data_IF_197801795231
#
_entry.id   IF_197801795231
#
_cell.length_a   1.000
_cell.length_b   1.000
_cell.length_c   1.000
_cell.angle_alpha   90.00
_cell.angle_beta   90.00
_cell.angle_gamma   90.00
#
_symmetry.space_group_name_H-M   'P 1'
#
loop_
_entity.id
_entity.type
_entity.pdbx_description
1 polymer ?
#
# COMPACT_ATOMS: atom_id res chain seq x y z
N UNK A 1 47.04 -49.36 -45.34
CA UNK A 1 46.09 -49.64 -44.20
C UNK A 1 45.43 -48.47 -43.73
N UNK A 2 44.23 -48.69 -43.73
CA UNK A 2 43.02 -49.09 -44.16
C UNK A 2 42.22 -48.30 -43.91
N UNK A 3 41.66 -47.84 -45.38
CA UNK A 3 40.41 -47.22 -45.17
C UNK A 3 39.45 -47.83 -44.71
N UNK A 4 38.35 -47.08 -43.47
CA UNK A 4 37.19 -47.65 -43.56
C UNK A 4 35.99 -46.45 -43.86
N UNK A 5 35.39 -46.68 -44.73
CA UNK A 5 34.20 -46.13 -45.52
C UNK A 5 32.49 -46.61 -44.33
N UNK A 6 32.41 -45.98 -43.83
CA UNK A 6 30.94 -45.65 -42.91
C UNK A 6 29.99 -45.33 -43.84
N UNK A 7 28.83 -46.99 -43.75
CA UNK A 7 27.76 -46.94 -44.54
C UNK A 7 26.65 -45.52 -44.53
N UNK A 8 26.60 -45.27 -45.38
CA UNK A 8 25.01 -44.41 -45.55
C UNK A 8 23.84 -45.22 -45.43
N UNK A 9 23.45 -44.71 -43.69
CA UNK A 9 22.06 -45.33 -43.99
C UNK A 9 21.16 -44.49 -44.04
N UNK A 10 20.22 -44.59 -45.31
CA UNK A 10 19.43 -43.96 -45.50
C UNK A 10 17.97 -44.25 -44.63
N UNK A 11 18.07 -42.88 -43.80
CA UNK A 11 16.60 -42.67 -43.25
C UNK A 11 15.80 -42.34 -43.76
N UNK A 12 14.76 -43.35 -43.97
CA UNK A 12 13.39 -42.78 -45.19
C UNK A 12 12.63 -42.03 -44.17
N UNK A 13 12.15 -40.30 -44.38
CA UNK A 13 11.84 -39.62 -43.91
C UNK A 13 9.72 -39.65 -43.55
N UNK A 14 10.02 -40.55 -42.30
CA UNK A 14 8.74 -40.65 -41.88
C UNK A 14 8.15 -39.19 -41.69
N UNK A 15 7.00 -38.81 -42.29
CA UNK A 15 6.07 -37.88 -41.95
C UNK A 15 5.71 -37.74 -40.52
N UNK A 16 5.64 -36.85 -39.96
CA UNK A 16 5.23 -36.12 -38.77
C UNK A 16 4.50 -34.86 -38.94
N UNK A 17 3.08 -34.85 -38.72
CA UNK A 17 2.15 -34.09 -38.94
C UNK A 17 2.43 -32.29 -38.60
N UNK A 18 1.74 -31.41 -39.49
CA UNK A 18 1.31 -30.20 -38.39
C UNK A 18 0.90 -29.94 -37.70
N UNK A 19 1.50 -30.24 -36.12
CA UNK A 19 0.85 -29.55 -35.37
C UNK A 19 0.69 -28.16 -34.40
N UNK A 20 1.48 -27.27 -35.51
CA UNK A 20 1.51 -26.03 -35.43
C UNK A 20 0.16 -25.51 -35.73
N UNK A 21 -0.07 -25.94 -37.41
CA UNK A 21 -1.44 -25.57 -37.98
C UNK A 21 -2.83 -25.63 -36.76
N UNK A 22 -2.95 -26.59 -36.18
CA UNK A 22 -4.32 -26.76 -35.17
C UNK A 22 -4.13 -25.87 -34.12
N UNK A 23 -2.77 -25.50 -33.63
CA UNK A 23 -2.84 -24.31 -32.20
C UNK A 23 -3.41 -22.93 -33.04
N UNK A 24 -2.56 -22.81 -34.51
CA UNK A 24 -2.74 -21.48 -34.87
C UNK A 24 -4.73 -21.69 -34.93
N UNK A 25 -5.70 -22.54 -35.36
CA UNK A 25 -7.15 -22.43 -35.50
C UNK A 25 -7.94 -22.47 -34.16
N UNK A 26 -7.03 -23.09 -33.24
CA UNK A 26 -7.79 -23.30 -31.93
C UNK A 26 -7.51 -21.33 -31.29
N UNK A 27 -6.51 -21.29 -31.70
CA UNK A 27 -6.00 -19.08 -30.93
C UNK A 27 -6.68 -18.44 -31.63
N UNK A 28 -7.24 -18.73 -33.10
CA UNK A 28 -8.05 -18.10 -33.80
C UNK A 28 -9.71 -17.71 -33.37
N UNK A 29 -9.75 -18.78 -32.82
CA UNK A 29 -11.62 -19.21 -31.82
C UNK A 29 -11.97 -18.14 -30.68
N UNK A 30 -10.61 -17.87 -29.99
CA UNK A 30 -10.99 -17.13 -28.79
C UNK A 30 -11.08 -15.87 -28.64
N UNK A 31 -12.80 -16.04 -28.35
CA UNK A 31 -13.17 -14.21 -28.23
C UNK A 31 -12.57 -13.67 -27.23
N UNK A 32 -12.08 -12.24 -27.51
CA UNK A 32 -11.23 -11.57 -26.82
C UNK A 32 -11.91 -11.09 -25.19
N UNK A 33 -13.32 -11.16 -25.71
CA UNK A 33 -14.25 -10.55 -24.55
C UNK A 33 -14.34 -11.35 -23.78
N UNK A 34 -14.70 -12.67 -23.90
CA UNK A 34 -15.22 -13.73 -23.19
C UNK A 34 -13.39 -14.04 -22.32
N UNK A 35 -12.43 -14.26 -22.86
CA UNK A 35 -11.28 -14.52 -22.21
C UNK A 35 -10.59 -12.79 -21.37
N UNK A 36 -11.41 -11.67 -21.55
CA UNK A 36 -11.19 -10.56 -20.38
C UNK A 36 -11.78 -10.99 -19.22
N UNK A 37 -13.55 -10.85 -19.64
CA UNK A 37 -14.58 -11.60 -18.60
C UNK A 37 -13.91 -12.46 -17.53
N UNK A 38 -13.17 -13.89 -18.75
CA UNK A 38 -12.43 -14.60 -17.40
C UNK A 38 -11.56 -13.93 -16.68
N UNK A 39 -10.74 -13.32 -17.16
CA UNK A 39 -9.50 -13.10 -16.47
C UNK A 39 -10.17 -11.96 -15.34
N UNK A 40 -10.96 -11.26 -15.28
CA UNK A 40 -11.62 -10.45 -14.62
C UNK A 40 -12.18 -11.30 -13.44
N UNK A 41 -12.89 -11.46 -13.60
CA UNK A 41 -13.42 -12.87 -12.49
C UNK A 41 -12.79 -13.30 -11.41
N UNK A 42 -11.57 -13.68 -12.23
CA UNK A 42 -10.55 -14.88 -11.78
C UNK A 42 -9.43 -13.77 -10.41
N UNK A 43 -9.63 -12.82 -11.26
CA UNK A 43 -8.66 -11.09 -11.01
C UNK A 43 -9.45 -10.86 -8.73
N UNK A 44 -11.10 -10.53 -9.07
CA UNK A 44 -11.71 -10.47 -8.16
C UNK A 44 -11.71 -12.08 -7.46
N UNK A 45 -12.15 -13.11 -7.25
CA UNK A 45 -12.21 -14.09 -6.54
C UNK A 45 -10.77 -14.22 -5.96
N UNK A 46 -8.98 -13.93 -6.54
CA UNK A 46 -8.16 -14.01 -5.99
C UNK A 46 -8.08 -12.87 -4.78
N UNK A 47 -8.45 -11.63 -5.24
CA UNK A 47 -8.29 -10.57 -4.38
C UNK A 47 -8.82 -10.38 -3.20
N UNK A 48 -10.09 -11.28 -3.47
CA UNK A 48 -11.25 -11.50 -2.11
C UNK A 48 -10.73 -12.45 -1.00
N UNK A 49 -9.78 -13.47 -1.53
CA UNK A 49 -9.54 -14.25 -0.92
C UNK A 49 -7.85 -13.49 0.22
N UNK A 50 -7.38 -13.01 -0.87
CA UNK A 50 -6.35 -12.59 -0.01
C UNK A 50 -7.19 -11.35 0.46
N UNK A 51 -7.89 -10.60 0.91
CA UNK A 51 -7.88 -9.57 1.47
C UNK A 51 -9.46 -10.86 2.83
N UNK A 52 -9.83 -11.47 2.57
CA UNK A 52 -10.13 -12.30 3.70
C UNK A 52 -9.20 -12.67 4.31
N UNK A 53 -7.96 -13.35 4.11
CA UNK A 53 -6.75 -13.80 4.83
C UNK A 53 -6.62 -12.49 5.43
N UNK A 54 -5.89 -11.50 5.15
CA UNK A 54 -5.34 -10.09 6.16
C UNK A 54 -6.48 -9.27 6.97
N UNK A 55 -8.05 -9.83 6.26
CA UNK A 55 -8.86 -9.46 7.45
C UNK A 55 -9.10 -10.02 8.59
N UNK A 56 -9.10 -11.62 8.38
CA UNK A 56 -9.23 -12.87 9.19
C UNK A 56 -7.92 -12.56 10.15
N UNK A 57 -6.71 -11.93 9.50
CA UNK A 57 -5.22 -11.90 10.52
C UNK A 57 -5.71 -10.21 11.51
N UNK A 58 -6.20 -9.66 11.07
CA UNK A 58 -5.98 -8.79 11.51
C UNK A 58 -7.14 -8.77 13.00
N UNK A 59 -8.37 -8.96 12.42
CA UNK A 59 -9.31 -9.39 13.37
C UNK A 59 -8.71 -10.25 14.52
N UNK A 60 -8.38 -11.48 13.98
CA UNK A 60 -7.47 -12.38 14.81
C UNK A 60 -6.50 -11.75 16.17
N UNK A 61 -5.65 -11.01 15.38
CA UNK A 61 -4.56 -10.16 15.98
C UNK A 61 -5.52 -9.42 17.05
N UNK A 62 -6.23 -8.77 17.26
CA UNK A 62 -7.35 -7.64 17.48
C UNK A 62 -8.14 -8.05 18.86
N UNK A 63 -8.62 -9.19 18.31
CA UNK A 63 -9.16 -10.35 19.27
C UNK A 63 -8.37 -10.14 20.98
N UNK A 64 -7.12 -10.37 20.80
CA UNK A 64 -6.04 -10.46 22.01
C UNK A 64 -6.11 -9.15 23.18
N UNK A 65 -6.90 -8.56 22.92
CA UNK A 65 -6.85 -6.88 23.53
C UNK A 65 -8.33 -6.33 23.58
N UNK A 66 -9.06 -7.75 23.15
CA UNK A 66 -10.92 -7.55 23.21
C UNK A 66 -11.46 -7.96 24.58
N UNK A 67 -11.76 -7.43 25.59
CA UNK A 67 -12.57 -8.04 26.46
C UNK A 67 -14.07 -8.58 26.91
N UNK A 68 -14.33 -8.57 25.24
CA UNK A 68 -15.90 -8.98 25.40
C UNK A 68 -16.14 -9.81 24.20
N UNK A 69 -16.88 -11.02 24.13
CA UNK A 69 -16.83 -11.95 23.02
C UNK A 69 -18.27 -10.94 21.87
N UNK A 70 -19.00 -9.98 22.32
CA UNK A 70 -19.86 -9.44 21.24
C UNK A 70 -18.83 -8.51 20.42
N UNK A 71 -17.70 -7.43 21.03
CA UNK A 71 -17.11 -7.04 20.33
C UNK A 71 -15.76 -7.97 19.76
N UNK A 72 -15.65 -8.95 19.70
CA UNK A 72 -14.82 -10.49 19.18
C UNK A 72 -15.56 -10.77 18.04
N UNK A 73 -16.80 -10.64 17.69
CA UNK A 73 -17.92 -11.13 17.04
C UNK A 73 -17.91 -9.80 15.69
N UNK A 74 -18.03 -8.63 16.55
CA UNK A 74 -17.79 -7.70 15.37
C UNK A 74 -17.05 -7.24 14.84
N UNK A 75 -15.75 -7.47 15.04
CA UNK A 75 -14.55 -7.50 14.30
C UNK A 75 -14.34 -8.48 13.25
N UNK A 76 -14.97 -9.50 13.41
CA UNK A 76 -15.15 -10.37 12.66
C UNK A 76 -16.48 -10.24 11.22
N UNK A 77 -17.61 -9.82 11.96
CA UNK A 77 -18.24 -8.99 11.26
C UNK A 77 -18.10 -8.13 9.62
N UNK A 78 -16.79 -7.31 10.74
CA UNK A 78 -16.16 -5.74 10.00
C UNK A 78 -15.67 -6.82 8.83
N UNK A 79 -14.30 -7.63 8.93
CA UNK A 79 -13.52 -8.42 8.44
C UNK A 79 -14.83 -8.75 7.09
N UNK A 80 -16.10 -9.82 7.54
CA UNK A 80 -16.80 -9.84 6.22
C UNK A 80 -16.98 -9.09 5.72
N UNK A 81 -17.46 -7.89 6.05
CA UNK A 81 -18.55 -6.37 5.31
C UNK A 81 -17.48 -6.00 4.76
N UNK A 82 -16.12 -5.97 4.83
CA UNK A 82 -15.34 -5.34 4.63
C UNK A 82 -14.71 -6.38 2.90
N UNK A 83 -14.77 -7.55 2.91
CA UNK A 83 -14.98 -8.25 1.73
C UNK A 83 -15.22 -8.44 1.03
N UNK A 84 -16.69 -8.42 1.43
CA UNK A 84 -18.20 -7.90 0.50
C UNK A 84 -18.35 -6.39 -0.52
N UNK A 85 -18.04 -6.22 0.63
CA UNK A 85 -17.96 -4.03 -0.12
C UNK A 85 -16.71 -4.14 -0.93
N UNK A 86 -15.65 -4.96 -0.82
CA UNK A 86 -14.63 -4.69 -1.47
C UNK A 86 -14.52 -5.95 -3.21
N UNK A 87 -15.02 -6.69 -3.05
CA UNK A 87 -15.85 -7.69 -3.74
C UNK A 87 -16.42 -6.85 -4.60
N UNK A 88 -17.21 -6.38 -4.26
CA UNK A 88 -18.82 -5.41 -5.33
C UNK A 88 -17.92 -4.31 -5.51
N UNK A 89 -17.05 -3.19 -5.39
CA UNK A 89 -16.40 -2.64 -5.76
C UNK A 89 -15.72 -3.47 -6.91
N UNK A 90 -14.83 -3.69 -6.82
CA UNK A 90 -14.08 -4.85 -8.05
C UNK A 90 -14.99 -5.46 -9.17
N UNK A 91 -16.18 -5.77 -8.64
CA UNK A 91 -17.08 -6.10 -9.75
C UNK A 91 -17.49 -4.93 -10.27
N UNK A 92 -17.81 -4.07 -10.06
CA UNK A 92 -18.15 -2.51 -10.54
C UNK A 92 -16.99 -1.90 -11.37
N UNK A 93 -15.80 -2.32 -10.75
CA UNK A 93 -14.28 -2.03 -11.52
C UNK A 93 -14.30 -2.85 -12.82
N UNK A 94 -14.50 -4.32 -12.41
CA UNK A 94 -14.63 -4.97 -13.79
C UNK A 94 -15.22 -4.89 -15.04
N UNK A 95 -17.00 -4.29 -15.00
CA UNK A 95 -17.59 -4.42 -15.55
C UNK A 95 -17.06 -2.76 -16.05
N UNK A 96 -16.66 -1.95 -15.38
CA UNK A 96 -16.35 -0.68 -16.31
C UNK A 96 -14.93 -0.52 -17.03
N UNK A 97 -14.14 -1.55 -16.74
CA UNK A 97 -13.28 -2.18 -17.52
C UNK A 97 -13.33 -2.91 -18.61
N UNK A 98 -14.53 -3.67 -18.55
CA UNK A 98 -15.41 -4.57 -19.87
C UNK A 98 -15.60 -3.65 -20.66
N UNK A 99 -16.59 -2.55 -20.58
CA UNK A 99 -17.47 -1.70 -21.20
C UNK A 99 -16.20 -0.80 -21.81
N UNK A 100 -14.78 -0.56 -21.05
CA UNK A 100 -13.89 -0.05 -21.85
C UNK A 100 -13.63 -0.91 -23.15
N UNK A 101 -13.33 -1.57 -22.67
CA UNK A 101 -12.79 -3.20 -23.76
C UNK A 101 -13.39 -2.51 -24.71
N UNK A 102 -15.23 -2.77 -24.75
CA UNK A 102 -16.18 -3.24 -26.18
C UNK A 102 -15.95 -1.67 -27.04
N UNK A 103 -15.79 -0.52 -26.24
CA UNK A 103 -16.06 0.65 -26.75
C UNK A 103 -14.71 0.95 -27.57
N UNK A 104 -13.52 -0.09 -27.46
CA UNK A 104 -11.91 0.33 -27.70
C UNK A 104 -11.84 1.44 -29.33
N UNK A 105 -12.64 0.86 -30.09
CA UNK A 105 -12.53 1.05 -31.62
C UNK A 105 -13.80 1.70 -31.66
N UNK A 106 -14.74 2.32 -31.16
CA UNK A 106 -15.58 3.11 -31.35
C UNK A 106 -15.26 4.67 -30.86
N UNK A 107 -15.48 5.40 -32.20
CA UNK A 107 -15.00 6.96 -32.22
C UNK A 107 -16.37 7.81 -32.47
N UNK A 108 -17.47 7.03 -31.77
CA UNK A 108 -18.45 8.43 -32.02
C UNK A 108 -18.52 9.48 -30.92
N UNK A 109 -19.13 10.36 -30.57
CA UNK A 109 -19.05 11.41 -29.78
C UNK A 109 -19.49 11.01 -28.79
N UNK A 110 -20.60 9.91 -28.79
CA UNK A 110 -21.36 8.90 -27.61
C UNK A 110 -20.58 8.29 -27.13
N UNK A 111 -19.65 7.36 -27.81
CA UNK A 111 -18.57 6.43 -27.16
C UNK A 111 -17.62 7.59 -26.49
N UNK A 112 -17.06 8.96 -27.03
CA UNK A 112 -16.15 9.41 -26.00
C UNK A 112 -16.24 9.69 -25.14
N UNK A 113 -18.00 10.18 -24.90
CA UNK A 113 -18.21 10.73 -23.49
C UNK A 113 -18.86 9.76 -22.49
N UNK A 114 -19.18 8.52 -23.44
CA UNK A 114 -19.31 6.99 -22.39
C UNK A 114 -17.85 6.31 -21.72
N UNK A 115 -16.77 6.52 -22.53
CA UNK A 115 -15.50 5.93 -21.99
C UNK A 115 -15.07 7.19 -20.93
N UNK A 116 -15.22 8.13 -20.96
CA UNK A 116 -14.72 9.29 -20.08
C UNK A 116 -15.79 9.16 -18.82
N UNK A 117 -16.93 8.55 -18.73
CA UNK A 117 -17.64 8.12 -17.35
C UNK A 117 -17.22 7.31 -16.99
N UNK A 118 -16.99 6.05 -17.66
CA UNK A 118 -16.19 4.52 -17.21
C UNK A 118 -14.78 4.92 -16.73
N UNK A 119 -13.87 5.66 -16.98
CA UNK A 119 -12.93 5.86 -16.70
C UNK A 119 -12.54 7.04 -15.22
N UNK A 120 -13.67 7.72 -15.04
CA UNK A 120 -14.08 8.59 -13.56
C UNK A 120 -14.37 7.45 -12.84
N UNK A 121 -15.90 6.47 -13.34
CA UNK A 121 -15.94 5.68 -12.34
C UNK A 121 -15.29 4.10 -11.94
N UNK A 122 -14.16 3.82 -13.22
CA UNK A 122 -13.23 3.22 -12.73
C UNK A 122 -12.07 3.77 -11.40
N UNK A 123 -11.77 5.12 -11.85
CA UNK A 123 -11.24 5.57 -10.86
C UNK A 123 -11.44 6.15 -9.18
N UNK A 124 -12.82 6.07 -9.43
CA UNK A 124 -13.74 6.32 -7.99
C UNK A 124 -13.52 4.66 -7.30
N UNK A 125 -13.87 3.88 -7.83
CA UNK A 125 -13.99 2.32 -7.79
C UNK A 125 -12.87 2.15 -6.61
N UNK A 126 -11.51 2.34 -7.65
CA UNK A 126 -10.26 2.24 -7.41
C UNK A 126 -9.60 2.76 -6.06
N UNK A 127 -10.39 3.96 -5.59
CA UNK A 127 -10.01 4.51 -4.75
C UNK A 127 -10.90 3.69 -3.21
N UNK A 128 -12.42 3.49 -3.56
CA UNK A 128 -12.82 3.53 -2.47
C UNK A 128 -13.32 1.64 -1.96
N UNK A 129 -12.15 0.67 -2.85
CA UNK A 129 -11.69 -0.20 -2.52
C UNK A 129 -10.94 -0.52 -1.37
N UNK A 130 -10.05 -0.25 -1.36
CA UNK A 130 -9.19 0.03 -0.12
C UNK A 130 -9.65 0.69 1.04
N UNK A 131 -10.68 1.90 0.70
CA UNK A 131 -10.97 2.39 1.70
C UNK A 131 -12.46 2.09 2.59
N UNK A 132 -12.87 0.62 2.01
CA UNK A 132 -14.10 -0.12 2.92
C UNK A 132 -12.66 -0.97 3.83
N UNK A 133 -11.70 -1.59 3.49
CA UNK A 133 -11.03 -2.25 4.10
C UNK A 133 -10.16 -1.76 5.84
N UNK A 134 -9.82 -0.24 4.85
CA UNK A 134 -9.02 0.92 5.95
C UNK A 134 -10.01 1.18 7.30
N UNK A 135 -11.52 1.49 6.96
CA UNK A 135 -12.31 1.81 7.89
C UNK A 135 -13.05 0.52 8.70
N UNK A 136 -13.71 -0.62 7.95
CA UNK A 136 -13.89 -1.33 8.85
C UNK A 136 -13.04 -2.00 9.35
N UNK A 137 -11.71 -2.63 9.06
CA UNK A 137 -10.67 -3.37 9.33
C UNK A 137 -9.74 -3.03 10.40
N UNK A 138 -8.92 -2.05 9.41
CA UNK A 138 -7.89 -1.16 9.68
C UNK A 138 -8.01 -0.37 10.80
N UNK A 139 -9.11 0.17 10.12
CA UNK A 139 -9.11 1.36 11.89
C UNK A 139 -9.67 0.66 12.88
N UNK A 140 -10.33 -0.03 13.01
CA UNK A 140 -10.99 -0.89 14.21
C UNK A 140 -10.13 -1.90 14.85
N UNK A 141 -8.43 -2.30 14.29
CA UNK A 141 -8.02 -3.21 14.32
C UNK A 141 -6.39 -2.63 14.91
N UNK A 142 -5.63 -2.86 13.77
CA UNK A 142 -4.05 -1.71 13.67
C UNK A 142 -3.86 -0.69 14.29
N UNK A 143 -5.07 0.00 13.53
CA UNK A 143 -4.80 1.89 14.35
C UNK A 143 -5.08 2.06 15.62
N UNK A 144 -6.30 1.34 16.03
CA UNK A 144 -6.32 1.62 17.78
C UNK A 144 -5.08 0.44 18.05
N UNK A 145 -4.87 -0.67 18.01
CA UNK A 145 -3.89 -1.04 18.61
C UNK A 145 -2.62 -0.38 18.44
N UNK A 146 -1.96 -0.08 17.29
CA UNK A 146 -0.91 0.85 17.21
C UNK A 146 -0.81 1.89 18.70
N UNK A 147 -2.15 2.88 18.45
CA UNK A 147 -2.48 4.26 19.22
C UNK A 147 -1.78 3.61 20.69
N UNK A 148 -2.80 2.46 21.23
CA UNK A 148 -2.77 2.35 22.78
C UNK A 148 -1.51 1.71 22.85
N UNK A 149 -0.85 0.95 22.07
CA UNK A 149 0.23 0.69 22.21
C UNK A 149 1.51 1.53 22.35
N UNK A 150 1.25 3.05 22.07
CA UNK A 150 2.45 4.26 22.34
C UNK A 150 2.23 4.84 24.01
N UNK A 151 0.78 4.40 24.42
CA UNK A 151 0.57 4.85 25.71
C UNK A 151 1.54 3.74 26.33
N UNK A 152 0.99 2.29 26.35
CA UNK A 152 1.43 1.61 27.20
C UNK A 152 3.12 1.42 26.69
N UNK A 153 4.03 0.98 25.81
CA UNK A 153 5.28 1.71 25.06
C UNK A 153 5.40 2.41 26.80
N UNK A 154 4.61 3.84 26.53
CA UNK A 154 5.53 5.01 27.08
C UNK A 154 5.40 5.19 29.10
N UNK A 155 4.63 4.21 29.37
CA UNK A 155 3.97 3.97 30.61
C UNK A 155 5.21 2.77 31.17
N UNK A 156 5.46 1.22 30.26
CA UNK A 156 6.25 0.67 30.66
C UNK A 156 7.76 1.31 30.95
N UNK A 157 8.29 2.35 29.70
CA UNK A 157 9.54 3.55 29.79
C UNK A 157 9.72 3.84 30.89
N UNK A 158 8.77 5.18 31.32
CA UNK A 158 8.57 5.74 32.62
C UNK A 158 8.23 5.38 33.50
N UNK A 159 7.42 4.80 33.72
CA UNK A 159 6.92 4.25 35.00
C UNK A 159 7.67 2.84 35.74
N UNK A 160 7.81 2.78 37.08
CA UNK A 160 8.54 1.43 37.82
C UNK A 160 6.84 0.58 37.82
N UNK A 161 6.70 -0.66 37.59
CA UNK A 161 5.70 -1.57 37.18
C UNK A 161 4.42 -1.00 37.36
N UNK A 162 4.14 -0.33 36.31
CA UNK A 162 2.92 0.17 35.49
C UNK A 162 1.66 -0.55 35.50
N UNK A 163 2.06 -2.20 35.26
CA UNK A 163 0.64 -2.72 35.35
C UNK A 163 0.07 -2.42 33.98
N UNK A 164 0.39 -2.12 32.77
CA UNK A 164 -0.17 -2.05 31.31
C UNK A 164 -1.55 -2.82 31.16
N UNK A 165 -2.17 -2.56 30.84
CA UNK A 165 -3.41 -3.04 29.65
C UNK A 165 -3.67 -2.09 28.61
N UNK A 166 -4.00 -2.77 27.81
CA UNK A 166 -4.67 -2.57 26.46
C UNK A 166 -5.70 -3.10 26.19
N UNK A 167 -6.71 -2.13 26.12
CA UNK A 167 -8.44 -2.64 25.43
C UNK A 167 -9.01 -2.19 24.67
N UNK A 168 -9.32 -2.60 23.54
CA UNK A 168 -10.19 -2.15 21.99
C UNK A 168 -11.62 -2.48 22.18
N UNK A 169 -12.61 -1.98 21.92
CA UNK A 169 -13.68 -1.63 21.91
C UNK A 169 -13.75 -1.46 20.12
N UNK A 170 -14.65 -1.73 19.08
CA UNK A 170 -14.86 -1.87 17.68
C UNK A 170 -15.70 -0.41 17.57
N UNK A 171 -15.54 0.42 17.33
CA UNK A 171 -16.26 1.46 16.67
C UNK A 171 -16.02 2.37 18.04
N UNK A 172 -15.87 2.42 19.10
CA UNK A 172 -15.46 3.53 20.34
C UNK A 172 -13.88 3.44 20.49
N UNK A 173 -13.58 3.17 19.64
CA UNK A 173 -11.64 2.76 19.89
C UNK A 173 -11.24 1.95 20.83
N UNK A 174 -9.83 2.96 21.30
CA UNK A 174 -9.02 2.26 22.58
C UNK A 174 -8.64 2.59 24.10
N UNK A 175 -8.55 1.80 24.83
CA UNK A 175 -8.19 2.28 25.71
C UNK A 175 -6.75 1.64 26.54
N UNK A 176 -5.32 2.38 26.96
CA UNK A 176 -4.21 1.87 27.87
C UNK A 176 -5.09 2.50 29.17
N UNK A 177 -4.89 1.35 30.14
CA UNK A 177 -4.97 1.80 31.75
C UNK A 177 -3.63 1.00 32.22
N UNK A 178 -2.87 2.20 33.03
CA UNK A 178 -2.07 1.75 33.42
C UNK A 178 -1.74 2.42 35.43
N UNK A 179 -1.32 1.85 36.14
CA UNK A 179 -1.13 2.05 37.59
C UNK A 179 0.03 3.51 37.84
N UNK A 180 -0.15 4.44 37.97
CA UNK A 180 1.07 5.76 38.55
C UNK A 180 1.83 4.90 39.56
N UNK A 181 2.67 4.42 39.43
CA UNK A 181 4.15 4.37 40.26
C UNK A 181 4.89 5.01 40.75
N UNK A 182 6.32 4.67 41.24
CA UNK A 182 7.23 5.26 41.37
C UNK A 182 8.13 5.68 39.30
N UNK A 183 8.96 6.60 39.47
CA UNK A 183 9.26 6.90 38.14
C UNK A 183 10.32 6.00 37.71
N UNK A 184 11.04 5.59 36.45
CA UNK A 184 12.19 4.92 36.18
C UNK A 184 13.10 6.31 36.27
N UNK A 185 14.33 5.95 35.69
CA UNK A 185 15.58 7.07 35.58
C UNK A 185 14.84 7.91 35.05
N UNK A 186 14.79 7.35 33.99
CA UNK A 186 14.34 8.11 32.65
C UNK A 186 12.83 8.92 32.80
N UNK A 187 12.20 8.54 34.06
CA UNK A 187 10.68 9.14 34.71
C UNK A 187 11.11 10.25 35.13
N UNK A 188 12.18 9.75 36.20
CA UNK A 188 12.73 10.92 36.83
C UNK A 188 13.34 12.18 36.45
N UNK A 189 14.03 11.78 35.37
CA UNK A 189 14.79 12.90 34.80
C UNK A 189 13.52 13.91 34.06
N UNK A 190 12.40 13.84 33.47
CA UNK A 190 11.73 14.34 32.52
C UNK A 190 10.90 14.90 34.01
N UNK A 191 10.38 14.02 35.59
CA UNK A 191 9.64 14.51 36.39
C UNK A 191 8.28 13.76 35.78
N UNK A 192 7.66 13.76 37.21
CA UNK A 192 6.45 13.38 37.41
C UNK A 192 5.17 13.71 36.52
N UNK A 193 5.09 15.21 36.49
CA UNK A 193 4.16 15.91 35.16
C UNK A 193 4.74 15.49 33.76
N UNK A 194 5.51 15.92 33.63
CA UNK A 194 6.16 16.07 32.07
C UNK A 194 5.87 14.25 31.81
N UNK A 195 6.12 13.38 32.44
CA UNK A 195 5.92 11.92 32.11
C UNK A 195 4.37 11.58 31.76
N UNK A 196 3.45 11.99 32.45
CA UNK A 196 2.05 12.39 31.97
C UNK A 196 1.90 12.56 30.98
N UNK A 197 2.07 13.66 30.95
CA UNK A 197 2.09 14.14 29.24
C UNK A 197 3.00 13.24 28.06
N UNK A 198 4.12 12.67 28.53
CA UNK A 198 4.87 12.10 27.29
C UNK A 198 3.98 10.88 27.56
N UNK A 199 3.30 10.37 28.02
CA UNK A 199 2.51 9.16 27.99
C UNK A 199 1.14 9.44 27.22
N UNK A 200 0.68 10.76 27.31
CA UNK A 200 -0.57 10.90 26.66
C UNK A 200 0.09 11.36 25.42
N UNK A 201 0.77 11.74 24.80
CA UNK A 201 1.29 12.31 23.64
C UNK A 201 1.68 10.24 22.93
N UNK A 202 2.36 9.67 23.53
CA UNK A 202 2.87 8.95 22.80
C UNK A 202 2.07 7.26 21.73
N UNK A 203 0.86 7.77 22.34
CA UNK A 203 -0.63 7.13 21.57
C UNK A 203 -0.26 7.63 20.00
N UNK A 204 -1.23 9.05 19.91
CA UNK A 204 -0.85 9.87 18.87
C UNK A 204 0.25 9.86 17.91
N UNK A 205 1.27 10.33 18.59
CA UNK A 205 2.99 10.02 17.82
C UNK A 205 2.87 8.78 17.38
N UNK A 206 3.24 7.60 17.81
CA UNK A 206 3.24 5.84 17.29
C UNK A 206 2.42 5.79 16.30
N UNK A 207 0.73 6.20 16.25
CA UNK A 207 0.23 6.66 15.70
C UNK A 207 0.17 7.12 14.10
N UNK A 208 0.37 8.66 13.91
CA UNK A 208 1.35 9.44 13.18
C UNK A 208 2.60 8.66 12.47
N UNK A 209 3.38 7.82 13.49
CA UNK A 209 4.87 7.46 12.91
C UNK A 209 4.60 6.72 12.18
N UNK A 210 3.72 5.31 12.63
CA UNK A 210 3.21 4.50 11.62
C UNK A 210 2.18 4.64 10.67
N UNK A 211 1.70 5.56 10.13
CA UNK A 211 1.54 6.14 9.07
C UNK A 211 2.15 6.37 7.75
N UNK A 212 3.04 7.73 8.78
CA UNK A 212 3.85 8.27 7.96
C UNK A 212 5.03 6.95 6.90
N UNK A 213 5.38 6.11 7.94
CA UNK A 213 6.42 5.45 7.26
C UNK A 213 5.69 4.38 6.52
N UNK A 214 3.88 4.02 6.51
CA UNK A 214 3.08 3.63 5.68
C UNK A 214 2.91 4.17 4.33
N UNK A 215 2.94 5.59 4.73
CA UNK A 215 2.82 6.20 3.56
C UNK A 215 3.73 6.65 2.62
N UNK A 216 5.43 6.30 3.19
CA UNK A 216 6.53 6.24 2.57
C UNK A 216 6.52 5.30 2.34
N UNK A 217 6.04 3.89 2.39
CA UNK A 217 6.78 2.41 1.92
C UNK A 217 5.23 2.49 0.58
N UNK A 218 3.89 3.51 0.80
CA UNK A 218 3.22 3.57 -0.66
C UNK A 218 3.86 4.06 -1.69
N UNK A 219 4.28 4.92 -1.62
CA UNK A 219 5.57 5.78 -2.74
C UNK A 219 6.78 4.60 -3.26
N UNK A 220 7.25 3.88 -2.35
CA UNK A 220 7.74 2.92 -2.61
C UNK A 220 7.79 1.55 -3.25
N UNK A 221 6.19 0.86 -2.89
CA UNK A 221 5.70 -0.15 -3.80
C UNK A 221 4.85 0.24 -4.93
N UNK A 222 4.72 1.67 -5.55
CA UNK A 222 3.83 1.99 -6.67
C UNK A 222 3.78 1.61 -7.39
N UNK A 223 5.18 0.92 -7.91
CA UNK A 223 5.36 0.07 -9.21
C UNK A 223 5.02 -1.43 -9.02
N UNK A 224 6.02 -2.13 -7.89
CA UNK A 224 5.89 -3.55 -7.56
C UNK A 224 4.70 -4.12 -7.51
N UNK A 225 4.10 -3.07 -6.07
CA UNK A 225 2.25 -4.02 -5.56
C UNK A 225 1.78 -2.22 -5.79
N UNK A 226 0.97 -2.04 -6.75
CA UNK A 226 0.34 -1.01 -6.81
C UNK A 226 -0.97 -1.20 -6.06
N UNK A 227 -1.69 -2.25 -5.85
CA UNK A 227 -2.51 -2.54 -4.88
C UNK A 227 -2.75 -2.36 -2.98
N UNK A 228 -1.35 -3.02 -2.61
CA UNK A 228 -0.85 -2.69 -1.75
C UNK A 228 -0.15 -1.12 -0.99
N UNK A 229 0.24 -0.18 -2.60
CA UNK A 229 0.77 0.66 -2.21
C UNK A 229 -0.92 1.97 -2.21
N UNK A 230 -1.99 1.55 -2.99
CA UNK A 230 -3.03 2.54 -2.72
C UNK A 230 -3.36 1.64 -1.29
N UNK A 231 -3.53 1.14 -0.92
CA UNK A 231 -4.28 0.61 0.42
C UNK A 231 -3.03 1.49 1.51
N UNK A 232 -1.80 1.24 1.49
CA UNK A 232 -1.22 1.69 2.67
C UNK A 232 -1.32 3.72 2.46
N UNK A 233 -1.28 4.21 1.41
CA UNK A 233 -1.78 5.25 1.14
C UNK A 233 -2.93 5.81 1.80
N UNK A 234 -4.25 5.29 1.16
CA UNK A 234 -5.32 5.12 2.01
C UNK A 234 -5.50 5.23 3.44
N UNK A 235 -5.20 4.58 3.92
CA UNK A 235 -4.89 3.71 5.49
C UNK A 235 -3.86 5.07 6.23
N UNK A 236 -2.54 5.48 5.34
CA UNK A 236 -2.40 6.73 5.85
C UNK A 236 -3.10 8.07 6.48
N UNK A 237 -3.17 8.50 5.06
CA UNK A 237 -4.25 9.53 4.78
C UNK A 237 -5.64 9.58 5.92
N UNK A 238 -6.49 8.15 5.81
CA UNK A 238 -7.20 8.03 7.23
C UNK A 238 -7.00 8.19 8.46
N UNK A 239 -5.73 7.96 8.82
CA UNK A 239 -4.86 7.92 10.06
C UNK A 239 -4.45 9.40 10.15
N UNK A 240 -3.53 9.85 9.63
CA UNK A 240 -3.03 11.28 10.28
C UNK A 240 -4.61 12.23 9.75
N UNK A 241 -5.94 12.52 9.24
CA UNK A 241 -7.32 12.63 8.93
C UNK A 241 -7.33 12.75 10.31
N UNK A 242 -7.47 11.78 11.18
CA UNK A 242 -8.40 11.18 12.23
C UNK A 242 -7.72 11.83 13.22
N UNK A 243 -5.92 10.90 13.66
CA UNK A 243 -5.77 12.43 14.62
C UNK A 243 -5.55 13.89 14.46
N UNK A 244 -5.50 14.46 13.27
CA UNK A 244 -5.93 15.53 13.23
C UNK A 244 -7.22 16.31 13.30
N UNK A 245 -8.18 15.68 13.57
CA UNK A 245 -9.44 15.52 14.10
C UNK A 245 -10.06 15.67 15.48
N UNK A 246 -8.69 14.35 15.88
CA UNK A 246 -8.51 14.35 17.17
C UNK A 246 -8.31 15.06 18.11
N UNK A 247 -7.16 16.25 17.60
CA UNK A 247 -6.32 16.94 18.14
C UNK A 247 -7.35 18.09 17.84
N UNK A 248 -8.02 18.50 17.06
CA UNK A 248 -8.68 19.51 17.09
C UNK A 248 -10.17 19.24 17.68
N UNK A 249 -10.78 18.75 18.34
CA UNK A 249 -11.68 18.19 18.95
C UNK A 249 -11.26 18.40 20.54
N UNK A 250 -10.27 18.36 20.99
CA UNK A 250 -9.78 18.61 22.49
C UNK A 250 -9.78 20.74 22.12
N UNK A 251 -10.64 21.27 21.79
CA UNK A 251 -11.29 23.04 21.36
C UNK A 251 -12.81 22.69 22.10
N UNK A 252 -13.13 21.61 21.35
CA UNK A 252 -14.39 21.84 22.20
C UNK A 252 -15.12 20.32 22.97
N UNK A 253 -14.08 19.50 23.14
CA UNK A 253 -13.83 18.74 24.26
C UNK A 253 -14.61 19.26 26.03
N UNK A 254 -15.17 18.91 26.54
CA UNK A 254 -14.86 19.25 28.10
C UNK A 254 -14.07 18.83 28.66
N UNK A 255 -13.72 19.93 29.38
CA UNK A 255 -12.14 19.52 30.66
C UNK A 255 -12.10 18.32 31.12
N UNK A 256 -13.99 18.13 31.80
CA UNK A 256 -13.70 17.02 32.46
C UNK A 256 -13.49 15.75 31.78
N UNK A 257 -13.02 15.50 30.76
CA UNK A 257 -13.07 14.55 29.99
C UNK A 257 -10.84 13.74 29.90
N UNK A 258 -11.09 13.45 30.99
CA UNK A 258 -9.70 13.18 31.40
C UNK A 258 -8.89 12.23 30.49
N UNK A 259 -9.55 11.38 29.60
CA UNK A 259 -9.33 10.47 29.12
C UNK A 259 -8.31 10.80 27.71
N UNK A 260 -8.77 12.02 26.99
CA UNK A 260 -8.47 12.53 25.88
C UNK A 260 -7.20 13.26 25.76
N UNK A 261 -6.78 12.86 25.23
CA UNK A 261 -5.08 12.86 24.71
C UNK A 261 -4.78 14.33 24.71
N UNK A 262 -5.11 14.93 23.76
CA UNK A 262 -5.13 16.60 23.47
C UNK A 262 -5.57 17.21 24.47
N UNK A 263 -6.37 16.95 25.23
CA UNK A 263 -6.89 17.86 26.10
C UNK A 263 -5.64 17.88 27.31
N UNK A 264 -5.02 16.43 27.80
CA UNK A 264 -3.92 16.28 28.68
C UNK A 264 -2.85 17.29 28.00
N UNK A 265 -2.16 16.92 26.80
CA UNK A 265 -1.04 17.89 26.16
C UNK A 265 -1.57 19.49 26.60
N UNK A 266 -2.79 19.97 26.25
CA UNK A 266 -3.10 21.36 26.13
C UNK A 266 -2.96 21.89 27.88
N UNK A 267 -3.56 20.84 28.58
CA UNK A 267 -3.09 21.06 30.38
C UNK A 267 -1.86 21.36 30.49
N UNK A 268 -0.91 20.38 29.78
CA UNK A 268 0.80 21.07 29.45
C UNK A 268 1.26 22.06 29.11
N UNK A 269 0.51 22.32 28.09
CA UNK A 269 0.47 24.25 27.75
C UNK A 269 0.68 23.14 25.82
N UNK A 270 0.54 22.63 25.58
CA UNK A 270 0.72 22.23 24.11
C UNK A 270 -0.40 22.61 23.62
N UNK A 271 -1.04 23.59 22.87
CA UNK A 271 -1.99 23.66 22.14
C UNK A 271 -2.56 22.86 20.81
N UNK A 272 -4.21 22.13 20.73
CA UNK A 272 -4.31 21.26 19.94
C UNK A 272 -3.91 21.75 18.64
N UNK A 273 -4.05 22.74 18.06
CA UNK A 273 -3.94 23.49 16.83
C UNK A 273 -2.19 23.20 16.55
N UNK A 274 -1.00 23.65 17.15
CA UNK A 274 0.08 23.23 16.92
C UNK A 274 0.17 21.80 16.87
N UNK A 275 -0.27 20.99 17.65
CA UNK A 275 -0.17 19.23 17.48
C UNK A 275 -0.83 19.15 16.09
N UNK A 276 -1.97 19.20 15.70
CA UNK A 276 -2.58 19.16 14.07
C UNK A 276 -1.49 19.14 13.14
N UNK A 277 -1.12 20.70 13.14
CA UNK A 277 0.03 21.19 12.16
C UNK A 277 1.35 20.23 12.24
N UNK A 278 1.81 19.76 13.15
CA UNK A 278 2.71 19.21 13.51
C UNK A 278 2.83 17.49 12.86
N UNK A 279 1.47 17.12 12.83
CA UNK A 279 0.52 15.85 12.71
C UNK A 279 0.92 15.75 10.84
N UNK A 280 0.46 17.24 10.42
CA UNK A 280 0.11 16.99 9.14
C UNK A 280 1.86 17.40 8.60
N UNK A 281 2.47 17.95 9.44
CA UNK A 281 3.93 18.20 8.43
C UNK A 281 4.85 17.16 8.16
N UNK A 282 4.61 15.91 9.17
CA UNK A 282 5.18 14.64 8.91
C UNK A 282 4.94 14.01 7.67
N UNK A 283 3.91 13.83 6.79
CA UNK A 283 3.74 13.39 5.69
C UNK A 283 4.09 14.17 3.87
N UNK A 284 4.49 15.72 4.75
CA UNK A 284 4.27 16.33 3.46
C UNK A 284 6.27 16.38 3.53
N UNK A 285 7.00 16.21 4.86
CA UNK A 285 8.24 15.96 4.89
C UNK A 285 8.57 14.57 4.17
N UNK A 286 7.89 13.73 4.45
CA UNK A 286 8.11 12.51 3.35
C UNK A 286 8.28 12.60 2.27
N UNK A 287 7.43 13.38 1.64
CA UNK A 287 6.70 13.43 0.12
C UNK A 287 7.75 14.02 -0.53
N UNK A 288 8.26 15.31 0.14
CA UNK A 288 9.39 16.21 -0.32
C UNK A 288 10.74 15.08 -0.19
N UNK A 289 10.92 14.70 0.46
CA UNK A 289 12.40 13.83 0.11
C UNK A 289 11.96 12.78 -0.52
N UNK A 290 11.11 12.04 -0.71
CA UNK A 290 10.80 11.14 -1.73
C UNK A 290 10.99 11.93 -3.73
N UNK A 291 10.83 12.97 -3.24
CA UNK A 291 10.56 14.15 -4.57
C UNK A 291 12.12 14.36 -4.86
N UNK A 292 12.83 14.76 -3.76
CA UNK A 292 13.89 14.57 -4.06
C UNK A 292 15.25 13.79 -4.49
N UNK A 293 14.86 12.68 -3.51
CA UNK A 293 15.67 10.98 -4.09
C UNK A 293 15.09 11.12 -5.34
N UNK A 294 13.57 10.79 -6.00
CA UNK A 294 13.99 10.36 -7.07
C UNK A 294 14.72 11.52 -8.75
N UNK A 295 14.79 12.57 -7.98
CA UNK A 295 15.26 13.81 -8.72
C UNK A 295 16.47 13.26 -8.64
N UNK A 296 17.20 13.11 -8.06
CA UNK A 296 18.58 12.57 -7.77
C UNK A 296 19.19 11.58 -8.60
N UNK A 297 17.76 10.18 -8.58
CA UNK A 297 18.45 9.51 -8.73
C UNK A 297 17.71 9.45 -10.14
N UNK A 298 17.25 9.64 -11.08
CA UNK A 298 17.06 10.18 -12.61
C UNK A 298 18.40 10.73 -13.29
N UNK A 299 19.04 11.91 -12.25
CA UNK A 299 20.88 12.56 -13.02
C UNK A 299 21.26 11.57 -12.44
N UNK A 300 21.55 10.17 -11.89
CA UNK A 300 22.30 9.75 -11.75
C UNK A 300 22.18 8.18 -12.97
N UNK A 301 21.15 8.12 -12.97
CA UNK A 301 20.82 7.67 -14.77
C UNK A 301 21.18 7.55 -15.85
N UNK A 302 20.62 9.16 -15.91
CA UNK A 302 21.08 9.46 -17.05
C UNK A 302 22.96 9.56 -17.21
N UNK A 303 23.14 10.05 -15.81
CA UNK A 303 24.73 10.16 -16.51
C UNK A 303 25.47 8.74 -16.86
N UNK A 304 24.90 7.47 -15.89
CA UNK A 304 25.37 6.32 -16.52
C UNK A 304 25.32 5.79 -17.77
N UNK A 305 23.81 6.27 -18.26
CA UNK A 305 23.31 6.06 -19.80
C UNK A 305 24.12 6.66 -20.75
N UNK A 306 24.39 7.97 -20.24
CA UNK A 306 25.70 9.01 -21.39
C UNK A 306 26.67 8.23 -21.00
N UNK A 307 27.41 7.76 -20.27
CA UNK A 307 28.74 6.69 -20.20
C UNK A 307 28.53 6.07 -20.85
N UNK A 308 27.92 5.14 -20.53
CA UNK A 308 27.42 3.67 -21.65
C UNK A 308 27.43 4.11 -23.12
N UNK A 309 26.86 5.23 -23.69
CA UNK A 309 26.79 5.62 -24.81
C UNK A 309 27.92 6.07 -25.48
N UNK A 310 28.55 6.53 -24.74
CA UNK A 310 30.27 7.05 -25.25
C UNK A 310 31.12 5.89 -24.89
N UNK A 311 31.02 5.21 -24.32
CA UNK A 311 31.72 3.87 -24.43
C UNK A 311 31.50 3.07 -25.44
N UNK A 312 30.44 3.12 -26.12
CA UNK A 312 29.67 2.31 -27.01
C UNK A 312 30.21 2.67 -28.16
N UNK A 313 29.63 4.18 -28.27
CA UNK A 313 30.58 5.11 -29.28
C UNK A 313 32.15 4.84 -29.77
N UNK A 314 32.88 5.02 -29.21
CA UNK A 314 34.26 4.83 -28.56
C UNK A 314 35.01 3.61 -29.18
N UNK A 315 33.97 2.72 -29.15
CA UNK A 315 34.21 1.03 -29.67
C UNK A 315 34.11 0.85 -30.72
N UNK A 316 32.89 1.28 -31.24
CA UNK A 316 32.56 1.27 -32.67
C UNK A 316 33.38 2.12 -33.65
N UNK A 317 33.72 3.59 -33.18
CA UNK A 317 35.01 3.84 -33.96
C UNK A 317 36.26 3.63 -34.27
N UNK A 318 36.23 2.05 -33.92
CA UNK A 318 37.60 1.26 -33.96
C UNK A 318 37.12 0.16 -35.28
N UNK A 319 37.62 0.84 -36.38
CA UNK A 319 37.94 -0.63 -37.45
C UNK A 319 36.64 -0.42 -38.31
N UNK A 320 36.54 0.89 -39.06
CA UNK A 320 36.55 0.87 -40.39
C UNK A 320 37.89 0.38 -41.01
N UNK A 321 38.13 -0.93 -41.29
CA UNK A 321 40.00 -0.42 -42.19
C UNK A 321 40.08 -0.35 -43.07
N UNK A 322 40.82 0.86 -43.62
CA UNK A 322 40.59 1.71 -44.78
C UNK A 322 40.55 0.63 -46.05
N UNK A 323 39.39 0.50 -46.66
CA UNK A 323 38.91 -0.14 -48.05
C UNK A 323 40.61 0.04 -48.74
N UNK A 324 41.11 -1.10 -49.01
CA UNK A 324 41.80 -0.83 -50.18
C UNK A 324 41.46 0.05 -51.60
N UNK A 325 42.08 1.00 -51.90
CA UNK A 325 42.00 1.36 -52.75
C UNK A 325 41.57 0.67 -54.09
N UNK A 326 40.74 0.16 -54.59
CA UNK A 326 40.92 -0.17 -55.69
C UNK A 326 41.03 0.18 -57.06
N UNK A 327 42.36 0.40 -57.22
CA UNK A 327 43.16 0.75 -58.63
C UNK A 327 42.34 0.27 -59.72
N UNK A 328 41.50 1.27 -59.91
CA UNK A 328 40.38 0.81 -61.67
C UNK A 328 41.93 1.16 -62.48
N UNK A 329 42.49 0.20 -62.80
CA UNK A 329 43.54 0.42 -64.17
C UNK A 329 42.94 1.10 -65.22
N UNK A 330 43.25 1.93 -66.01
CA UNK A 330 43.12 2.51 -67.23
C UNK A 330 43.51 1.97 -68.30
#
# INVERSE_FOLDING_TARGET
>A
MGRITSIQEQQTPLSFRPEKSLQSLRERRRDPALELKKTLIKEIVKKAFIELGVSLAFAGVACIFVANPIAMATLFICAVAAVAISTLLRGIGAYCTYRLFQLKYDESSESILKKSRFKKCLGFVKYLTPMAFSQLVDHNTRAVITHEMGHALAANILIKNPNTRVSIVPFDGGRTTYRLGPLTKLGEFFGRAKTKLIVAAAGPALGVLTATAGFGASLALRKSHPELSRYLNVAAIDTIGQHVFYALSALWTSAAQTSHDFLQLMAGGVHPLVSAVSIVALPILVRIGFYIYDKIKEKRMAKIQAKEQLHLNKNYSIKIPPTSKLEIDK
#
